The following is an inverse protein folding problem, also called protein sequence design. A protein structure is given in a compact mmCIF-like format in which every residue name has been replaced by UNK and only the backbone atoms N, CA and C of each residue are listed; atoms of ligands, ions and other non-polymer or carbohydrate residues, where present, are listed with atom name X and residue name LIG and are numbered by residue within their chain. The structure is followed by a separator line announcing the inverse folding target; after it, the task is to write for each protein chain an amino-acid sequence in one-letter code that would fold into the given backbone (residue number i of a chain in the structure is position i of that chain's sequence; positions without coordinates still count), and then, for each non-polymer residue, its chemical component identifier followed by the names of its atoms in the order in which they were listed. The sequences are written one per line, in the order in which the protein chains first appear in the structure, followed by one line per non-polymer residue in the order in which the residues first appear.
data_IF_301007902667
#
_entry.id   IF_301007902667
#
_cell.length_a   1.000
_cell.length_b   1.000
_cell.length_c   1.000
_cell.angle_alpha   90.00
_cell.angle_beta   90.00
_cell.angle_gamma   90.00
#
_symmetry.space_group_name_H-M   'P 1'
#
loop_
_entity.id
_entity.type
_entity.pdbx_description
1 polymer ?
#
# COMPACT_ATOMS: atom_id res chain seq x y z
N UNK A 1 4.38 -12.53 2.37
CA UNK A 1 5.53 -11.93 1.67
C UNK A 1 6.43 -13.39 1.17
N UNK A 2 6.60 -14.70 1.92
CA UNK A 2 7.16 -15.93 1.61
C UNK A 2 7.13 -16.35 -0.07
N UNK A 3 6.18 -15.98 -0.69
CA UNK A 3 6.09 -16.31 -2.00
C UNK A 3 6.84 -15.69 -2.90
N UNK A 4 7.69 -14.35 -2.54
CA UNK A 4 8.50 -13.54 -3.60
C UNK A 4 9.76 -13.02 -2.16
N UNK A 5 10.93 -14.41 -2.01
CA UNK A 5 11.66 -14.09 -1.80
C UNK A 5 12.88 -12.95 -2.03
N UNK A 6 12.88 -12.92 -3.01
CA UNK A 6 13.98 -11.53 -3.29
C UNK A 6 13.58 -10.22 -2.77
N UNK A 7 11.89 -10.16 -2.90
CA UNK A 7 10.94 -9.05 -1.85
C UNK A 7 11.04 -9.28 -0.62
N UNK A 8 11.08 -10.72 0.36
CA UNK A 8 11.29 -11.03 1.27
C UNK A 8 12.27 -10.56 2.57
N UNK A 9 13.71 -10.59 1.58
CA UNK A 9 14.82 -10.26 1.89
C UNK A 9 14.94 -9.02 2.10
N UNK A 10 14.99 -8.07 1.47
CA UNK A 10 14.54 -6.52 1.35
C UNK A 10 13.75 -6.04 2.42
N UNK A 11 12.50 -6.47 2.60
CA UNK A 11 11.40 -6.35 3.72
C UNK A 11 12.27 -6.33 4.79
N UNK A 12 12.65 -8.19 4.63
CA UNK A 12 13.34 -7.95 6.31
C UNK A 12 14.61 -7.15 7.00
N UNK A 13 15.68 -6.76 5.63
CA UNK A 13 16.88 -6.12 5.82
C UNK A 13 16.39 -4.55 6.18
N UNK A 14 15.35 -4.07 5.57
CA UNK A 14 14.36 -2.79 5.64
C UNK A 14 14.04 -2.52 7.63
N UNK A 15 13.53 -3.40 7.71
CA UNK A 15 12.76 -3.51 8.93
C UNK A 15 13.58 -4.08 9.94
N UNK A 16 14.84 -4.67 9.80
CA UNK A 16 15.72 -4.96 10.80
C UNK A 16 16.16 -3.62 11.18
N UNK A 17 17.20 -2.72 9.95
CA UNK A 17 17.47 -1.12 10.21
C UNK A 17 16.50 -0.57 10.90
N UNK A 18 15.57 -0.44 10.55
CA UNK A 18 14.58 0.59 10.99
C UNK A 18 13.66 0.15 12.77
N UNK A 19 14.03 -1.15 13.22
CA UNK A 19 13.70 -1.24 14.52
C UNK A 19 14.87 -2.27 15.58
N UNK A 20 15.87 -2.05 14.81
CA UNK A 20 16.73 -2.47 16.14
C UNK A 20 18.33 -1.97 15.34
N UNK A 21 18.73 -1.70 14.89
CA UNK A 21 19.91 -0.75 14.33
C UNK A 21 19.93 0.22 15.28
N UNK A 22 20.86 0.81 15.49
CA UNK A 22 21.12 2.52 16.04
C UNK A 22 21.07 3.65 15.01
N UNK A 23 19.97 4.37 15.44
CA UNK A 23 19.47 5.41 14.62
C UNK A 23 19.08 6.87 15.62
N UNK A 24 18.38 7.94 14.61
CA UNK A 24 18.15 9.12 15.39
C UNK A 24 17.00 8.95 16.52
N UNK A 25 16.22 7.95 16.30
CA UNK A 25 15.13 7.68 17.95
C UNK A 25 15.59 6.55 18.82
N UNK A 26 15.10 6.71 19.54
CA UNK A 26 14.84 5.58 20.50
C UNK A 26 14.45 4.60 20.12
N UNK A 27 14.24 3.14 20.61
CA UNK A 27 13.92 2.06 20.47
C UNK A 27 12.09 2.07 20.47
N UNK A 28 12.14 2.62 22.03
CA UNK A 28 10.86 2.65 22.23
C UNK A 28 9.90 3.38 21.64
N UNK A 29 10.43 4.54 21.06
CA UNK A 29 9.85 6.00 20.25
C UNK A 29 9.24 4.86 18.99
N UNK A 30 10.47 4.53 18.63
CA UNK A 30 10.11 3.71 17.21
C UNK A 30 9.02 2.63 17.28
N UNK A 31 8.74 1.91 18.15
CA UNK A 31 7.30 1.04 18.30
C UNK A 31 6.19 1.53 18.37
N UNK A 32 6.19 2.95 19.23
CA UNK A 32 5.16 3.68 19.89
C UNK A 32 4.49 4.62 18.46
N UNK A 33 5.71 4.84 17.36
CA UNK A 33 5.34 5.76 16.07
C UNK A 33 4.77 4.27 15.56
N UNK A 34 4.64 3.07 14.98
CA UNK A 34 4.52 2.32 14.65
C UNK A 34 3.57 1.85 15.50
N UNK A 35 2.92 1.58 16.25
CA UNK A 35 1.42 1.62 17.25
C UNK A 35 0.88 2.75 16.23
N UNK A 36 1.00 4.53 16.44
CA UNK A 36 0.11 5.31 16.05
C UNK A 36 -0.09 4.86 14.48
N UNK A 37 0.86 4.64 13.74
CA UNK A 37 0.84 4.90 12.54
C UNK A 37 -0.35 3.52 11.97
N UNK A 38 -0.34 2.56 12.45
CA UNK A 38 -1.03 0.86 12.15
C UNK A 38 -2.46 1.48 12.87
N UNK A 39 -2.61 2.53 13.95
CA UNK A 39 -3.73 2.52 13.96
C UNK A 39 -5.11 3.89 13.34
N UNK A 40 -4.55 4.09 12.60
CA UNK A 40 -4.99 5.08 11.67
C UNK A 40 -5.17 4.22 10.65
N UNK A 41 -5.36 3.19 10.22
CA UNK A 41 -5.98 1.87 9.87
C UNK A 41 -7.14 0.95 10.52
N UNK A 42 -7.07 1.02 11.83
CA UNK A 42 -7.72 -0.08 13.01
C UNK A 42 -6.99 -1.04 12.54
N UNK A 43 -5.68 -1.60 12.68
CA UNK A 43 -4.59 -2.67 11.86
C UNK A 43 -4.51 -3.46 13.40
N UNK A 44 -5.40 -4.10 14.10
CA UNK A 44 -5.11 -4.47 15.17
C UNK A 44 -4.18 -5.53 15.16
N UNK A 45 -3.79 -5.97 14.32
CA UNK A 45 -2.62 -7.17 14.06
C UNK A 45 -0.95 -6.09 14.65
N UNK A 46 -1.04 -5.14 13.60
CA UNK A 46 -0.03 -4.02 13.87
C UNK A 46 0.05 -3.79 14.79
N UNK A 47 -0.99 -3.34 16.02
CA UNK A 47 -1.56 -2.50 16.74
C UNK A 47 -0.59 -3.97 17.95
N UNK A 48 -0.99 -4.71 18.33
CA UNK A 48 -0.71 -5.65 19.11
C UNK A 48 0.85 -6.08 18.71
N UNK A 49 1.19 -6.05 17.79
CA UNK A 49 2.66 -6.39 17.36
C UNK A 49 3.68 -5.53 18.30
N UNK A 50 2.96 -4.33 18.01
CA UNK A 50 4.35 -3.00 18.39
C UNK A 50 4.26 -2.47 19.73
N UNK A 51 2.81 -2.93 20.36
CA UNK A 51 2.68 -3.02 22.18
C UNK A 51 3.18 -3.88 22.68
N UNK A 52 3.53 -4.80 22.05
CA UNK A 52 4.36 -6.19 22.72
C UNK A 52 5.77 -5.97 22.57
N UNK A 53 6.12 -5.03 21.51
CA UNK A 53 7.52 -4.83 21.36
C UNK A 53 8.12 -3.94 22.22
N UNK A 54 7.11 -2.53 22.12
CA UNK A 54 7.08 -1.38 22.93
C UNK A 54 7.50 -1.67 23.94
N UNK A 55 6.58 -2.69 25.15
CA UNK A 55 6.43 -2.73 26.73
C UNK A 55 8.13 -3.86 26.68
N UNK A 56 8.50 -4.81 25.25
CA UNK A 56 9.84 -5.61 25.90
C UNK A 56 10.73 -4.65 25.73
N UNK A 57 11.11 -3.39 24.83
CA UNK A 57 12.36 -2.40 25.03
C UNK A 57 11.96 -1.87 26.44
N UNK A 58 11.01 -2.28 27.08
CA UNK A 58 11.01 -1.15 28.56
C UNK A 58 10.77 0.20 28.04
N UNK A 59 9.00 0.57 27.40
CA UNK A 59 8.47 1.26 26.88
C UNK A 59 7.78 1.44 27.63
N UNK A 60 7.00 2.96 28.69
CA UNK A 60 5.98 3.07 29.50
C UNK A 60 4.83 2.99 29.24
N UNK A 61 4.21 2.12 30.18
CA UNK A 61 2.89 1.11 29.94
C UNK A 61 1.40 2.35 29.95
N UNK A 62 2.29 3.64 30.42
CA UNK A 62 1.30 4.82 30.08
C UNK A 62 1.10 5.43 29.44
N UNK A 63 1.50 5.00 28.44
CA UNK A 63 1.38 5.67 27.04
C UNK A 63 0.72 5.25 26.19
N UNK A 64 0.46 3.67 26.32
CA UNK A 64 -0.62 3.00 26.20
C UNK A 64 -1.75 3.19 26.06
N UNK A 65 -2.38 4.23 27.20
CA UNK A 65 -3.61 4.68 27.52
C UNK A 65 -4.29 5.54 26.74
N UNK A 66 -3.63 6.29 25.82
CA UNK A 66 -3.59 7.22 24.73
C UNK A 66 -2.86 8.00 24.13
N UNK A 67 -2.69 8.92 23.21
CA UNK A 67 -1.75 9.48 22.47
C UNK A 67 -1.32 11.28 23.47
N UNK A 68 -2.26 11.05 24.03
CA UNK A 68 -2.64 12.25 25.28
C UNK A 68 -1.28 12.01 26.56
N UNK A 69 -1.51 10.53 26.82
CA UNK A 69 -0.27 10.17 27.64
C UNK A 69 1.49 9.82 27.41
N UNK A 70 1.31 10.25 26.13
CA UNK A 70 2.51 9.95 25.73
C UNK A 70 3.39 11.84 25.69
N UNK A 71 4.58 11.49 25.40
CA UNK A 71 5.63 12.65 25.45
C UNK A 71 5.01 13.83 24.39
N UNK A 72 4.77 14.75 24.72
CA UNK A 72 4.31 15.77 23.86
C UNK A 72 4.97 16.00 22.55
N UNK A 73 6.71 15.22 22.57
CA UNK A 73 7.37 15.32 21.04
C UNK A 73 6.65 14.63 20.24
N UNK A 74 5.93 13.06 20.74
CA UNK A 74 5.04 12.25 19.93
C UNK A 74 3.98 12.89 19.34
N UNK A 75 3.22 13.89 20.74
CA UNK A 75 2.11 13.82 20.65
C UNK A 75 1.68 14.72 19.17
N UNK A 76 2.46 16.00 19.36
CA UNK A 76 2.75 16.38 17.84
C UNK A 76 2.75 16.32 16.85
N UNK A 77 3.81 15.10 16.60
CA UNK A 77 3.54 13.95 15.17
C UNK A 77 2.06 13.31 14.75
N UNK A 78 0.85 13.64 15.70
CA UNK A 78 0.07 13.08 15.39
C UNK A 78 -1.04 13.19 14.47
N UNK A 79 -1.12 14.46 14.24
CA UNK A 79 -1.21 15.96 13.17
C UNK A 79 -0.52 15.04 11.53
N UNK A 80 1.03 15.39 11.98
CA UNK A 80 1.18 14.80 10.66
C UNK A 80 1.07 13.19 10.25
N UNK A 81 0.98 12.53 10.67
CA UNK A 81 0.54 11.04 11.13
C UNK A 81 -0.91 10.95 10.35
N UNK A 82 -1.85 11.81 11.09
CA UNK A 82 -3.20 11.94 10.41
C UNK A 82 -3.10 12.34 9.03
N UNK A 83 -2.64 13.52 8.76
CA UNK A 83 -2.38 13.70 7.32
C UNK A 83 -1.76 12.94 6.27
N UNK A 84 -0.89 12.12 6.93
CA UNK A 84 0.25 11.59 5.78
C UNK A 84 -0.59 9.92 5.38
N UNK A 85 -1.31 9.40 6.38
CA UNK A 85 -2.33 8.19 6.04
C UNK A 85 -3.17 8.34 4.69
N UNK A 86 -3.46 9.55 5.22
CA UNK A 86 -5.12 9.41 4.68
C UNK A 86 -5.19 10.71 3.52
N UNK A 87 -4.42 11.48 3.27
CA UNK A 87 -4.18 12.76 2.80
C UNK A 87 -2.69 13.58 2.42
N UNK A 88 -2.07 12.80 2.29
CA UNK A 88 -0.59 13.34 1.92
C UNK A 88 0.04 14.69 1.15
N UNK A 89 -0.79 14.49 0.19
CA UNK A 89 -1.18 15.99 -0.61
C UNK A 89 -1.25 17.47 0.07
N UNK A 90 -1.80 16.76 1.28
CA UNK A 90 -2.14 18.07 1.91
C UNK A 90 -1.10 18.79 3.40
N UNK A 91 0.33 17.86 3.25
CA UNK A 91 1.43 18.31 3.77
C UNK A 91 1.85 19.73 3.33
N UNK A 92 2.24 20.66 4.44
CA UNK A 92 2.53 21.76 3.74
C UNK A 92 4.06 21.77 4.65
N UNK A 93 4.58 23.40 4.47
CA UNK A 93 6.24 23.02 4.93
C UNK A 93 5.62 23.83 6.48
N UNK A 94 4.08 24.10 6.88
CA UNK A 94 3.91 24.41 8.29
C UNK A 94 3.77 23.60 8.97
N UNK A 95 3.27 22.26 8.83
CA UNK A 95 3.56 21.01 9.35
C UNK A 95 4.72 20.70 9.85
N UNK A 96 6.23 21.29 8.86
CA UNK A 96 7.19 20.89 8.83
C UNK A 96 8.19 21.58 10.32
N UNK A 97 7.26 22.86 10.08
CA UNK A 97 7.46 24.11 10.89
C UNK A 97 7.59 23.79 12.37
N UNK A 98 5.97 23.21 12.44
CA UNK A 98 5.66 23.17 13.64
C UNK A 98 6.28 21.61 14.08
N UNK A 99 6.71 21.21 13.74
CA UNK A 99 7.69 20.26 14.52
C UNK A 99 9.18 20.20 14.86
N UNK A 100 9.74 21.35 14.18
CA UNK A 100 10.89 21.77 14.25
C UNK A 100 11.28 23.09 14.89
N UNK A 101 10.03 23.50 15.47
CA UNK A 101 10.64 24.79 16.08
C UNK A 101 11.11 24.75 17.41
N UNK A 102 12.09 25.39 17.72
CA UNK A 102 13.00 25.33 18.91
C UNK A 102 12.24 25.72 20.50
N UNK A 103 11.61 24.42 20.67
CA UNK A 103 11.21 24.40 22.14
C UNK A 103 11.92 22.75 22.77
N UNK A 104 11.36 23.32 24.59
CA UNK A 104 12.00 21.73 25.02
C UNK A 104 11.66 20.13 24.27
N UNK A 105 11.28 20.19 23.58
CA UNK A 105 10.49 19.00 22.75
C UNK A 105 10.70 18.70 21.41
N UNK A 106 11.30 19.83 21.24
CA UNK A 106 11.64 19.84 19.31
C UNK A 106 12.14 18.63 18.64
N UNK A 107 11.93 18.69 17.42
CA UNK A 107 12.21 17.43 16.39
C UNK A 107 13.32 17.97 15.82
N UNK A 108 14.87 16.82 15.59
CA UNK A 108 15.70 17.10 14.63
C UNK A 108 15.04 16.81 13.42
N UNK A 109 15.70 17.51 12.29
CA UNK A 109 15.40 16.99 10.52
C UNK A 109 15.51 15.02 10.87
N UNK A 110 16.55 14.78 11.54
CA UNK A 110 17.10 13.49 11.22
C UNK A 110 16.01 11.93 11.86
N UNK A 111 15.43 13.13 13.34
CA UNK A 111 14.39 12.32 13.73
C UNK A 111 13.27 12.06 12.91
N UNK A 112 12.80 13.61 12.31
CA UNK A 112 11.42 13.61 11.58
C UNK A 112 11.64 12.99 10.13
N UNK A 113 12.72 12.57 9.56
CA UNK A 113 12.43 11.60 8.77
C UNK A 113 12.67 10.66 8.83
N UNK A 114 13.24 9.93 9.77
CA UNK A 114 12.52 8.88 10.59
C UNK A 114 11.47 8.43 10.86
N UNK A 115 10.89 9.39 11.46
CA UNK A 115 9.64 9.55 11.86
C UNK A 115 8.59 9.00 10.91
N UNK A 116 8.63 9.99 9.74
CA UNK A 116 7.89 9.94 8.42
C UNK A 116 8.20 8.28 8.03
N UNK A 117 9.51 7.81 7.45
CA UNK A 117 9.82 6.81 7.20
C UNK A 117 9.11 5.74 7.85
N UNK A 118 8.84 5.58 9.25
CA UNK A 118 8.61 4.46 10.36
C UNK A 118 6.48 4.81 10.01
N UNK A 119 6.29 6.11 9.92
CA UNK A 119 4.78 6.37 9.42
C UNK A 119 4.15 5.75 8.25
N UNK A 120 4.95 6.01 7.02
CA UNK A 120 4.48 5.76 5.63
C UNK A 120 4.85 4.15 5.62
N UNK A 121 5.88 3.09 6.23
CA UNK A 121 6.05 1.75 6.59
C UNK A 121 5.02 0.94 6.90
N UNK A 122 4.36 1.52 8.01
CA UNK A 122 3.17 1.05 8.77
C UNK A 122 1.84 1.36 8.28
N UNK A 123 1.63 2.28 7.54
CA UNK A 123 0.27 2.60 6.56
C UNK A 123 0.66 1.41 5.51
N UNK A 124 1.66 1.18 4.89
CA UNK A 124 1.70 0.49 3.94
C UNK A 124 1.35 -1.10 4.00
N UNK A 125 2.21 -1.66 5.41
CA UNK A 125 2.14 -2.57 6.08
C UNK A 125 0.65 -3.06 6.52
N UNK A 126 0.05 -1.53 6.89
CA UNK A 126 -1.04 -2.12 7.48
C UNK A 126 -2.17 -2.41 6.08
N UNK A 127 -1.53 -1.82 4.92
CA UNK A 127 -2.75 -2.08 4.00
C UNK A 127 -1.80 -3.62 2.91
N UNK A 128 -1.00 -4.30 3.51
CA UNK A 128 -0.11 -5.54 3.29
C UNK A 128 -1.41 -6.39 4.13
N UNK A 129 -1.68 -5.90 5.20
CA UNK A 129 -2.34 -6.97 6.05
C UNK A 129 -3.16 -7.47 6.19
N UNK A 130 -4.51 -5.89 5.67
CA UNK A 130 -5.85 -6.57 5.08
C UNK A 130 -5.92 -7.14 3.70
N UNK A 131 -4.89 -6.49 2.73
CA UNK A 131 -5.26 -7.06 1.63
C UNK A 131 -4.85 -8.49 1.20
N UNK A 132 -3.64 -8.93 2.32
CA UNK A 132 -3.19 -10.36 1.99
C UNK A 132 -4.37 -10.91 3.22
N UNK A 133 -5.31 -10.82 3.82
CA UNK A 133 -6.40 -11.24 5.06
C UNK A 133 -5.42 -12.23 5.96
N UNK A 134 -4.49 -11.25 6.76
CA UNK A 134 -3.77 -11.65 7.84
C UNK A 134 -4.52 -11.30 8.84
N UNK A 135 -4.32 -12.29 9.86
CA UNK A 135 -5.17 -12.22 11.34
C UNK A 135 -4.24 -12.25 12.19
N UNK A 136 -4.45 -11.48 13.35
CA UNK A 136 -3.94 -11.93 14.77
C UNK A 136 -3.87 -12.86 15.18
N UNK A 137 -2.79 -13.23 15.58
CA UNK A 137 -2.43 -14.45 16.85
C UNK A 137 -3.61 -15.08 17.55
N UNK A 138 -3.48 -16.19 17.32
CA UNK A 138 -4.77 -16.97 17.99
C UNK A 138 -5.12 -16.75 19.51
N UNK A 139 -4.13 -16.19 20.27
CA UNK A 139 -4.06 -15.49 21.50
C UNK A 139 -4.89 -13.83 21.71
N UNK A 140 -5.14 -13.44 20.23
CA UNK A 140 -5.88 -12.18 20.06
C UNK A 140 -7.36 -12.41 19.94
N UNK A 141 -7.97 -11.45 20.65
CA UNK A 141 -9.35 -11.29 20.11
C UNK A 141 -9.93 -11.00 19.15
N UNK A 142 -10.51 -12.34 18.04
CA UNK A 142 -10.48 -11.68 16.48
C UNK A 142 -9.59 -13.05 15.57
N UNK A 143 -8.85 -13.94 16.42
CA UNK A 143 -8.12 -14.65 16.00
C UNK A 143 -9.29 -15.96 15.73
N UNK A 144 -9.01 -15.99 14.20
CA UNK A 144 -9.85 -17.39 13.77
C UNK A 144 -9.02 -18.26 13.02
N UNK A 145 -8.94 -19.60 13.10
CA UNK A 145 -8.47 -21.05 12.36
C UNK A 145 -8.69 -21.20 10.75
N UNK A 146 -7.61 -20.39 10.49
CA UNK A 146 -6.84 -20.25 9.07
C UNK A 146 -6.27 -21.68 8.92
N UNK A 147 -7.25 -22.79 8.58
CA UNK A 147 -6.83 -24.14 8.00
C UNK A 147 -6.52 -23.54 6.65
N UNK A 148 -5.35 -23.64 6.11
CA UNK A 148 -4.36 -23.53 5.06
C UNK A 148 -5.75 -24.75 4.19
N UNK A 149 -6.09 -24.26 3.06
CA UNK A 149 -6.01 -25.76 2.12
C UNK A 149 -4.79 -26.12 1.71
N UNK A 150 -4.34 -27.46 2.19
CA UNK A 150 -2.84 -27.77 2.13
C UNK A 150 -2.70 -27.78 0.57
N UNK A 151 -1.23 -27.23 0.73
CA UNK A 151 -0.40 -27.95 -0.77
C UNK A 151 -0.57 -29.20 -1.25
N UNK A 152 -1.12 -29.23 -2.06
CA UNK A 152 -0.77 -30.97 -2.56
C UNK A 152 -2.08 -31.90 -2.02
N UNK A 153 -2.76 -32.78 -2.80
CA UNK A 153 -3.50 -33.58 -1.96
C UNK A 153 -3.09 -34.72 -1.62
N UNK A 154 -2.22 -34.74 -0.50
CA UNK A 154 -1.88 -35.76 0.19
C UNK A 154 -1.76 -35.65 1.62
N UNK A 155 -3.18 -35.74 2.25
CA UNK A 155 -2.85 -35.91 3.95
C UNK A 155 -2.53 -37.05 4.20
N UNK A 156 -1.25 -37.67 4.28
CA UNK A 156 -0.67 -38.66 4.67
C UNK A 156 -1.18 -38.56 6.27
N UNK A 157 -1.96 -38.65 7.03
CA UNK A 157 -3.04 -39.00 7.86
C UNK A 157 -4.04 -40.50 7.85
N UNK A 158 -4.73 -40.45 6.42
CA UNK A 158 -6.12 -41.43 6.63
C UNK A 158 -5.61 -43.49 6.85
N UNK A 159 -4.02 -43.39 6.85
CA UNK A 159 -3.96 -44.89 6.49
C UNK A 159 -3.81 -45.68 7.97
N UNK A 160 -4.64 -45.58 8.61
CA UNK A 160 -4.98 -46.04 10.15
C UNK A 160 -6.65 -45.93 10.16
N UNK A 161 -7.59 -45.86 9.46
CA UNK A 161 -8.79 -46.28 10.03
C UNK A 161 -9.64 -46.68 8.69
N UNK A 162 -9.69 -47.64 8.70
CA UNK A 162 -10.82 -48.44 7.72
C UNK A 162 -12.07 -48.55 8.26
N UNK A 163 -12.85 -48.01 7.42
CA UNK A 163 -14.13 -47.72 7.05
C UNK A 163 -14.89 -47.76 5.91
N UNK A 164 -15.43 -48.81 5.05
CA UNK A 164 -15.98 -48.58 4.12
C UNK A 164 -17.26 -47.56 4.85
N UNK A 165 -17.69 -46.66 3.74
CA UNK A 165 -19.22 -46.45 2.73
C UNK A 165 -19.02 -45.83 1.60
N UNK A 166 -19.95 -46.39 0.53
CA UNK A 166 -20.24 -45.72 -0.80
C UNK A 166 -21.11 -44.65 -0.57
N UNK A 167 -21.20 -43.78 -0.76
CA UNK A 167 -22.59 -43.12 -1.35
C UNK A 167 -22.02 -42.09 -2.72
N UNK A 168 -22.72 -42.94 -3.48
CA UNK A 168 -22.98 -42.30 -4.80
C UNK A 168 -24.43 -41.57 -5.05
N UNK A 169 -23.82 -39.93 -5.47
CA UNK A 169 -25.39 -39.26 -5.67
C UNK A 169 -25.18 -38.79 -6.96
N UNK A 170 -25.98 -38.69 -7.87
CA UNK A 170 -26.33 -38.69 -9.25
C UNK A 170 -26.61 -37.27 -9.64
N UNK A 171 -25.70 -36.75 -10.77
CA UNK A 171 -26.05 -35.37 -11.42
C UNK A 171 -27.14 -35.70 -12.30
N UNK A 172 -28.03 -34.61 -12.12
CA UNK A 172 -28.67 -34.37 -13.56
C UNK A 172 -27.91 -33.74 -14.03
N UNK A 173 -28.17 -33.49 -15.36
CA UNK A 173 -27.87 -32.80 -16.82
C UNK A 173 -28.38 -31.84 -16.68
N UNK A 174 -27.60 -30.57 -16.63
CA UNK A 174 -28.40 -29.42 -17.20
C UNK A 174 -27.35 -28.54 -17.91
N UNK A 175 -27.01 -28.63 -19.36
CA UNK A 175 -26.95 -27.76 -20.23
C UNK A 175 -26.99 -26.16 -19.75
N UNK A 176 -25.61 -25.53 -19.60
CA UNK A 176 -25.73 -24.02 -19.26
C UNK A 176 -24.48 -23.95 -19.78
N UNK A 177 -24.45 -23.43 -21.12
CA UNK A 177 -23.38 -23.07 -21.42
C UNK A 177 -22.73 -22.03 -20.85
N UNK A 178 -21.75 -21.81 -19.91
CA UNK A 178 -21.25 -20.97 -19.16
C UNK A 178 -19.99 -20.71 -20.14
N UNK A 179 -19.59 -19.37 -20.70
CA UNK A 179 -18.39 -19.03 -21.41
C UNK A 179 -17.04 -19.20 -20.35
N UNK A 180 -16.59 -20.00 -21.65
CA UNK A 180 -15.19 -20.55 -21.02
C UNK A 180 -14.40 -19.65 -19.88
N UNK A 181 -13.59 -20.24 -18.45
CA UNK A 181 -12.82 -19.07 -17.97
C UNK A 181 -11.92 -18.72 -19.12
N UNK A 182 -11.11 -19.26 -19.52
CA UNK A 182 -9.80 -18.81 -19.71
C UNK A 182 -9.49 -17.84 -21.09
N UNK A 183 -10.98 -17.05 -21.09
CA UNK A 183 -11.49 -15.46 -22.10
C UNK A 183 -10.54 -14.81 -21.31
N UNK A 184 -10.81 -14.56 -19.91
CA UNK A 184 -10.14 -13.30 -19.16
C UNK A 184 -8.81 -12.64 -19.15
N UNK A 185 -7.89 -14.01 -19.43
CA UNK A 185 -6.48 -13.63 -19.32
C UNK A 185 -6.22 -13.25 -20.52
N UNK A 186 -6.50 -14.06 -21.50
CA UNK A 186 -6.18 -14.23 -23.17
C UNK A 186 -6.69 -12.08 -23.33
N UNK A 187 -7.80 -12.15 -23.29
CA UNK A 187 -8.11 -11.16 -23.36
C UNK A 187 -7.34 -9.90 -22.91
N UNK A 188 -6.79 -10.01 -22.11
CA UNK A 188 -5.64 -9.00 -21.15
C UNK A 188 -4.55 -9.10 -21.83
N UNK A 189 -4.01 -10.33 -21.97
CA UNK A 189 -2.73 -10.59 -22.96
C UNK A 189 -2.50 -9.81 -24.13
N UNK A 190 -3.63 -9.98 -24.75
CA UNK A 190 -4.36 -9.47 -26.66
C UNK A 190 -4.30 -7.92 -25.98
N UNK A 191 -5.29 -7.42 -25.52
CA UNK A 191 -4.93 -6.01 -25.27
C UNK A 191 -3.58 -5.57 -24.81
N UNK A 192 -3.05 -5.90 -24.31
CA UNK A 192 -1.18 -5.80 -23.52
C UNK A 192 -0.78 -5.40 -25.10
N UNK A 193 -0.69 -6.59 -25.78
CA UNK A 193 -0.21 -6.89 -27.20
C UNK A 193 -0.30 -5.27 -27.92
N UNK A 194 -2.08 -5.29 -28.47
CA UNK A 194 -2.63 -3.90 -28.66
C UNK A 194 -1.96 -2.64 -28.51
N UNK A 195 -2.17 -2.49 -27.15
CA UNK A 195 -1.38 -1.26 -26.47
C UNK A 195 0.17 -1.15 -26.84
N UNK A 196 1.14 -2.25 -27.17
CA UNK A 196 2.28 -2.06 -27.21
C UNK A 196 2.73 -1.60 -28.87
N UNK A 197 2.06 -2.19 -29.72
CA UNK A 197 1.73 -2.31 -30.96
C UNK A 197 1.18 -0.66 -31.43
N UNK A 198 0.28 -0.28 -30.47
CA UNK A 198 -0.47 1.28 -31.07
C UNK A 198 0.88 2.44 -30.50
N UNK A 199 1.57 1.84 -29.48
CA UNK A 199 2.56 2.97 -28.88
C UNK A 199 4.01 3.46 -30.00
N UNK A 200 4.01 2.50 -30.84
CA UNK A 200 4.99 2.59 -31.36
C UNK A 200 4.61 3.17 -33.27
N UNK A 201 3.58 3.18 -33.29
CA UNK A 201 2.61 3.81 -34.27
C UNK A 201 2.19 5.30 -33.84
N UNK A 202 1.96 5.66 -33.14
CA UNK A 202 1.11 7.22 -32.90
C UNK A 202 1.48 7.50 -31.08
N UNK A 203 2.28 8.39 -31.08
CA UNK A 203 2.62 8.91 -29.59
C UNK A 203 1.23 10.01 -29.05
N UNK A 204 0.77 9.55 -28.13
CA UNK A 204 -0.46 11.03 -27.59
C UNK A 204 0.36 12.08 -27.51
N UNK A 205 -0.29 13.19 -27.49
CA UNK A 205 0.16 14.69 -27.01
C UNK A 205 0.50 14.80 -25.56
N UNK A 206 1.13 15.74 -24.92
CA UNK A 206 1.55 15.92 -23.86
C UNK A 206 0.15 16.42 -22.94
N UNK A 207 -0.67 17.20 -23.91
CA UNK A 207 -1.98 17.71 -23.70
C UNK A 207 -2.95 16.95 -23.50
N UNK A 208 -2.99 15.82 -24.50
CA UNK A 208 -4.06 14.52 -24.37
C UNK A 208 -3.75 13.78 -23.18
N UNK A 209 -2.48 13.68 -22.91
CA UNK A 209 -1.86 12.59 -21.55
C UNK A 209 -2.26 13.13 -20.36
N UNK A 210 -2.28 14.41 -20.47
CA UNK A 210 -2.97 15.30 -19.14
C UNK A 210 -4.02 15.35 -18.64
N UNK A 211 -5.01 15.03 -19.79
CA UNK A 211 -6.73 15.29 -19.83
C UNK A 211 -6.98 13.85 -19.64
N UNK A 212 -6.46 12.58 -20.42
CA UNK A 212 -6.53 11.45 -19.36
C UNK A 212 -6.29 11.08 -18.48
N UNK A 213 -5.14 11.96 -17.67
CA UNK A 213 -4.92 12.15 -16.31
C UNK A 213 -6.02 12.73 -15.64
N UNK A 214 -6.42 13.92 -15.77
CA UNK A 214 -7.82 14.53 -14.75
C UNK A 214 -8.96 13.11 -14.81
N UNK A 215 -8.94 12.98 -16.05
CA UNK A 215 -10.19 11.95 -16.19
C UNK A 215 -10.15 10.83 -15.10
N UNK A 216 -9.20 9.80 -15.35
CA UNK A 216 -8.73 8.95 -14.48
C UNK A 216 -8.66 9.44 -13.08
N UNK A 217 -8.07 10.36 -12.60
CA UNK A 217 -8.41 10.95 -11.16
C UNK A 217 -9.77 11.38 -10.88
N UNK A 218 -10.31 11.38 -11.29
CA UNK A 218 -11.81 12.55 -11.49
C UNK A 218 -12.39 10.77 -11.17
N UNK A 219 -12.47 9.85 -11.91
CA UNK A 219 -13.16 8.22 -12.35
C UNK A 219 -12.66 7.91 -11.19
N UNK A 220 -11.29 7.59 -10.71
CA UNK A 220 -11.10 6.68 -9.35
C UNK A 220 -11.59 7.14 -8.16
N UNK A 221 -11.69 8.52 -7.96
CA UNK A 221 -12.95 9.12 -6.64
C UNK A 221 -14.04 8.26 -6.92
N UNK A 222 -14.66 9.03 -7.77
CA UNK A 222 -16.07 7.71 -7.99
C UNK A 222 -16.24 6.60 -8.25
N UNK A 223 -15.07 5.73 -8.31
CA UNK A 223 -15.45 4.04 -7.62
C UNK A 223 -15.97 3.85 -6.46
N UNK A 224 -17.14 3.39 -6.47
CA UNK A 224 -17.80 3.47 -4.98
C UNK A 224 -17.60 1.51 -4.68
N UNK A 225 -17.28 1.66 -3.38
CA UNK A 225 -17.84 0.01 -2.78
C UNK A 225 -19.02 0.26 -2.46
N UNK A 226 -19.57 -0.96 -3.08
CA UNK A 226 -20.67 -0.94 -2.60
C UNK A 226 -21.76 -1.44 -1.67
N UNK A 227 -20.87 -1.04 -0.43
CA UNK A 227 -20.94 -1.79 1.51
C UNK A 227 -20.83 -0.39 1.89
N UNK A 228 -21.53 0.51 1.73
CA UNK A 228 -21.27 2.14 2.57
C UNK A 228 -22.00 2.15 3.84
N UNK A 229 -22.73 0.46 4.46
CA UNK A 229 -24.14 0.92 4.98
C UNK A 229 -23.90 -0.35 6.59
N UNK A 230 -22.96 -0.50 6.79
CA UNK A 230 -22.44 -1.37 8.37
C UNK A 230 -21.53 -0.92 8.31
N UNK A 231 -21.25 0.10 9.42
CA UNK A 231 -20.19 0.42 10.47
C UNK A 231 -20.14 -1.00 11.65
N UNK A 232 -19.35 -2.13 11.38
CA UNK A 232 -19.13 -3.32 12.30
C UNK A 232 -18.67 -2.59 12.80
N UNK A 233 -19.08 -3.45 15.05
CA UNK A 233 -18.62 -2.65 16.06
C UNK A 233 -17.28 -3.22 15.80
N UNK A 234 -16.23 -1.77 16.29
CA UNK A 234 -14.94 -1.80 16.12
C UNK A 234 -14.56 -2.82 17.54
N UNK A 235 -13.31 -3.13 17.15
CA UNK A 235 -12.66 -4.07 17.78
C UNK A 235 -11.96 -3.26 19.26
N UNK A 236 -11.73 -3.26 20.13
CA UNK A 236 -11.44 -2.88 21.42
C UNK A 236 -10.03 -1.80 21.32
N UNK A 237 -9.00 -2.41 21.29
CA UNK A 237 -7.54 -1.90 21.64
C UNK A 237 -6.99 -1.28 20.85
N UNK A 238 -7.77 -0.22 19.28
CA UNK A 238 -7.39 0.62 18.81
C UNK A 238 -7.75 1.83 18.93
N UNK A 239 -8.95 2.22 19.92
CA UNK A 239 -9.72 3.07 20.08
C UNK A 239 -8.72 3.84 21.21
N UNK A 240 -8.00 3.79 22.13
CA UNK A 240 -7.40 4.65 22.94
C UNK A 240 -6.28 5.52 21.81
N UNK A 241 -5.74 5.26 20.54
CA UNK A 241 -5.37 5.92 20.06
C UNK A 241 -5.63 6.43 18.68
N UNK A 242 -6.85 6.72 18.50
CA UNK A 242 -7.34 7.21 17.33
C UNK A 242 -8.23 8.68 17.41
N UNK A 243 -8.11 9.26 16.80
CA UNK A 243 -8.77 10.14 16.55
C UNK A 243 -9.87 9.64 15.17
N UNK A 244 -11.17 9.31 15.69
CA UNK A 244 -12.46 8.54 14.98
C UNK A 244 -13.31 9.32 13.84
N UNK A 245 -12.68 10.49 14.40
CA UNK A 245 -13.50 11.77 13.11
C UNK A 245 -12.54 11.87 11.98
N UNK A 246 -11.21 11.70 11.70
CA UNK A 246 -10.55 11.56 10.30
C UNK A 246 -9.83 10.21 10.15
N UNK A 247 -10.67 10.06 9.03
CA UNK A 247 -10.20 9.27 8.36
C UNK A 247 -10.08 9.22 6.79
N UNK A 248 -9.91 7.78 5.64
CA UNK A 248 -10.46 8.56 4.29
C UNK A 248 -11.91 8.80 3.82
N UNK A 249 -12.28 10.17 3.55
CA UNK A 249 -13.28 10.59 3.34
C UNK A 249 -13.42 9.95 1.85
N UNK A 250 -14.69 9.50 1.33
CA UNK A 250 -14.90 9.29 -0.21
C UNK A 250 -15.21 10.39 -0.68
N UNK A 251 -13.82 10.82 -1.54
CA UNK A 251 -13.85 11.63 -2.43
C UNK A 251 -14.95 12.76 -3.21
N UNK A 252 -15.68 10.97 -3.56
CA UNK A 252 -17.36 11.53 -4.83
C UNK A 252 -18.43 12.07 -3.59
N UNK A 253 -18.22 12.42 -2.11
CA UNK A 253 -19.21 13.15 -1.33
C UNK A 253 -18.78 14.79 -1.51
N UNK A 254 -18.43 15.53 -1.56
CA UNK A 254 -17.75 16.31 -0.90
C UNK A 254 -16.74 17.73 -2.10
N UNK A 255 -16.86 17.18 -3.32
CA UNK A 255 -16.25 17.93 -4.57
C UNK A 255 -14.70 18.30 -4.18
N UNK A 256 -14.17 17.51 -3.59
CA UNK A 256 -12.68 17.95 -3.03
C UNK A 256 -11.50 17.58 -4.10
N UNK A 257 -11.24 18.65 -4.28
CA UNK A 257 -10.02 18.86 -5.35
C UNK A 257 -8.42 18.03 -4.48
N UNK A 258 -8.02 17.18 -5.37
CA UNK A 258 -6.40 16.67 -5.46
C UNK A 258 -5.79 17.56 -6.08
N UNK A 259 -4.90 18.09 -5.67
CA UNK A 259 -3.82 18.74 -6.65
C UNK A 259 -3.10 17.74 -7.51
N UNK A 260 -2.58 18.14 -8.36
CA UNK A 260 -1.85 17.35 -9.58
C UNK A 260 -0.74 18.15 -9.76
N UNK A 261 0.27 16.88 -8.79
CA UNK A 261 1.71 16.79 -8.75
C UNK A 261 2.81 15.81 -9.85
N UNK A 262 3.28 16.70 -10.37
CA UNK A 262 4.11 16.34 -11.80
C UNK A 262 5.18 15.25 -11.41
N UNK A 263 5.64 14.44 -12.32
CA UNK A 263 7.05 13.83 -12.27
C UNK A 263 7.69 13.16 -13.70
N UNK A 264 8.68 13.69 -14.29
CA UNK A 264 9.02 13.40 -15.79
C UNK A 264 10.60 12.46 -15.05
N UNK A 265 10.21 11.09 -16.30
CA UNK A 265 11.25 10.43 -15.95
C UNK A 265 12.18 10.51 -17.20
N UNK A 266 12.28 11.70 -17.96
CA UNK A 266 13.24 11.71 -19.28
C UNK A 266 13.87 12.98 -19.38
N UNK A 267 15.17 13.26 -19.34
CA UNK A 267 15.74 14.68 -19.92
C UNK A 267 15.21 15.10 -20.95
N UNK A 268 13.93 15.98 -21.26
CA UNK A 268 14.01 16.79 -22.20
C UNK A 268 14.48 18.32 -22.11
N UNK A 269 14.79 18.84 -23.35
CA UNK A 269 15.83 20.30 -22.85
C UNK A 269 14.82 21.40 -22.87
N UNK A 270 13.55 21.38 -21.87
CA UNK A 270 12.19 22.46 -21.57
C UNK A 270 12.12 22.88 -20.74
N UNK A 271 12.34 24.24 -19.91
CA UNK A 271 12.32 24.29 -18.67
C UNK A 271 10.71 24.17 -17.70
N UNK A 272 10.43 23.16 -17.61
CA UNK A 272 8.74 22.54 -17.14
C UNK A 272 9.49 22.22 -15.46
N UNK A 273 8.17 23.03 -14.85
CA UNK A 273 8.79 22.46 -13.48
C UNK A 273 8.78 21.23 -12.93
N UNK A 274 9.69 21.07 -12.59
CA UNK A 274 9.91 18.78 -11.97
C UNK A 274 9.64 19.56 -10.34
N UNK A 275 8.78 19.29 -10.32
CA UNK A 275 8.03 19.38 -8.63
C UNK A 275 8.73 18.61 -7.75
N UNK A 276 8.88 17.28 -7.96
CA UNK A 276 9.61 16.95 -6.81
C UNK A 276 10.18 15.07 -7.38
N UNK A 277 10.73 14.54 -7.40
CA UNK A 277 10.54 12.91 -7.59
C UNK A 277 11.66 12.10 -6.84
N UNK A 278 11.26 10.85 -6.20
CA UNK A 278 11.92 9.89 -5.49
C UNK A 278 13.85 10.00 -6.21
N UNK A 279 13.84 9.62 -7.39
CA UNK A 279 15.43 9.24 -7.78
C UNK A 279 16.13 10.75 -7.93
N UNK A 280 15.61 12.11 -8.13
CA UNK A 280 16.27 13.11 -7.78
C UNK A 280 16.76 13.86 -6.57
N UNK A 281 15.54 13.50 -5.63
CA UNK A 281 14.99 14.58 -4.78
C UNK A 281 15.30 13.71 -3.19
N UNK A 282 14.18 12.91 -3.52
CA UNK A 282 13.12 12.06 -2.49
C UNK A 282 14.83 11.04 -1.73
N UNK A 283 15.58 10.07 -2.49
CA UNK A 283 16.45 9.95 -2.09
C UNK A 283 17.49 10.24 -1.32
N UNK A 284 17.88 11.18 -2.23
CA UNK A 284 19.23 12.26 -1.76
C UNK A 284 18.93 12.77 -0.56
N UNK A 285 17.69 13.20 -0.04
CA UNK A 285 17.30 13.67 0.88
C UNK A 285 17.48 13.21 2.21
N UNK A 286 16.89 11.63 2.00
CA UNK A 286 16.66 10.71 2.96
C UNK A 286 18.30 10.59 3.31
N UNK A 287 19.20 9.73 2.02
CA UNK A 287 20.29 9.65 2.69
C UNK A 287 21.19 10.72 3.08
N UNK A 288 20.64 11.88 3.27
CA UNK A 288 21.87 13.06 4.09
C UNK A 288 21.00 13.46 5.11
N UNK A 289 20.00 12.94 5.29
CA UNK A 289 19.41 13.28 6.92
C UNK A 289 19.45 12.01 7.62
N UNK A 290 19.30 10.50 7.11
CA UNK A 290 19.46 9.35 7.71
C UNK A 290 19.93 8.41 7.19
N UNK A 291 21.52 8.04 6.89
CA UNK A 291 21.91 7.37 5.72
C UNK A 291 21.81 5.55 5.74
N UNK A 292 22.19 5.21 4.86
CA UNK A 292 21.69 3.83 4.80
C UNK A 292 20.18 3.50 4.34
N UNK A 293 19.37 4.16 4.50
CA UNK A 293 17.83 3.83 5.23
C UNK A 293 17.38 4.44 3.72
N UNK A 294 18.09 5.84 3.20
CA UNK A 294 17.62 5.85 1.11
C UNK A 294 17.83 4.90 0.84
N UNK A 295 19.32 4.02 0.97
CA UNK A 295 19.34 3.23 -0.41
C UNK A 295 18.59 1.48 0.18
N UNK A 296 18.18 1.53 1.58
CA UNK A 296 17.11 0.23 1.58
C UNK A 296 16.06 0.58 1.06
N UNK A 297 15.19 1.66 1.13
CA UNK A 297 14.10 2.36 0.84
C UNK A 297 14.06 2.28 -0.92
N UNK A 298 15.75 2.60 -1.14
CA UNK A 298 15.71 2.38 -2.98
C UNK A 298 15.54 1.41 -3.46
N UNK A 299 16.42 0.06 -3.09
CA UNK A 299 16.32 -1.47 -3.29
C UNK A 299 14.78 -1.82 -3.23
N UNK A 300 14.09 -1.50 -1.87
CA UNK A 300 12.82 -2.04 -1.52
C UNK A 300 11.98 -1.51 -2.95
N UNK A 301 12.05 -0.54 -3.24
CA UNK A 301 11.01 0.12 -4.27
C UNK A 301 11.34 -0.70 -5.29
N UNK A 302 13.12 -0.47 -6.08
CA UNK A 302 13.11 -1.25 -7.12
C UNK A 302 12.70 -2.71 -7.55
N UNK A 303 13.45 -3.15 -6.22
CA UNK A 303 12.89 -4.98 -6.05
C UNK A 303 11.18 -4.71 -6.58
N UNK A 304 10.64 -4.20 -5.76
CA UNK A 304 9.12 -4.13 -6.18
C UNK A 304 8.66 -4.04 -7.39
N UNK A 305 8.88 -2.87 -7.47
CA UNK A 305 8.75 -2.26 -9.14
C UNK A 305 8.81 -3.34 -10.17
N UNK A 306 10.31 -4.25 -10.16
CA UNK A 306 10.49 -4.91 -10.73
C UNK A 306 10.49 -6.34 -11.03
N UNK A 307 9.95 -6.68 -9.64
CA UNK A 307 10.09 -7.85 -9.62
C UNK A 307 8.65 -8.57 -10.85
N UNK A 308 9.10 -9.58 -11.02
CA UNK A 308 8.41 -10.51 -12.59
C UNK A 308 8.93 -11.60 -12.37
N UNK A 309 7.81 -12.94 -12.46
CA UNK A 309 8.34 -14.47 -12.79
C UNK A 309 8.44 -14.30 -14.43
N UNK A 310 7.81 -13.42 -15.22
CA UNK A 310 7.61 -13.75 -16.84
C UNK A 310 6.13 -14.48 -16.85
N UNK A 311 5.74 -14.43 -15.69
CA UNK A 311 4.33 -15.42 -15.72
C UNK A 311 2.81 -14.80 -15.93
N UNK A 312 1.93 -14.91 -16.35
CA UNK A 312 0.43 -14.29 -16.04
C UNK A 312 -0.36 -15.82 -15.94
N UNK A 313 -0.75 -16.19 -14.49
CA UNK A 313 -2.10 -17.26 -14.25
C UNK A 313 -1.00 -18.11 -15.32
N UNK A 314 -1.65 -19.26 -16.16
CA UNK A 314 -0.98 -19.77 -16.44
C UNK A 314 0.24 -20.19 -17.33
N UNK A 315 0.23 -18.65 -17.97
CA UNK A 315 0.82 -18.31 -19.36
C UNK A 315 2.21 -18.12 -18.96
N UNK A 316 3.10 -18.54 -19.78
CA UNK A 316 5.11 -18.65 -18.82
C UNK A 316 5.42 -17.56 -20.32
N UNK A 317 6.90 -16.73 -20.04
CA UNK A 317 7.48 -15.73 -21.61
C UNK A 317 6.78 -14.68 -21.50
N UNK A 318 5.80 -14.27 -20.69
CA UNK A 318 4.96 -12.94 -20.68
C UNK A 318 5.08 -11.80 -19.88
N UNK A 319 5.83 -10.49 -21.11
CA UNK A 319 6.36 -9.43 -20.38
C UNK A 319 5.02 -9.03 -19.60
N UNK A 320 5.27 -9.22 -18.22
CA UNK A 320 4.05 -7.88 -17.45
C UNK A 320 4.48 -6.54 -17.34
N UNK A 321 5.30 -6.43 -17.74
CA UNK A 321 6.19 -4.30 -17.26
C UNK A 321 4.84 -3.80 -17.28
N UNK A 322 4.31 -3.52 -18.60
CA UNK A 322 3.11 -2.17 -18.54
C UNK A 322 1.33 -3.23 -18.10
N UNK A 323 1.45 -4.00 -17.19
CA UNK A 323 0.60 -3.82 -16.70
C UNK A 323 1.03 -3.92 -15.12
N UNK A 324 2.10 -3.95 -14.60
CA UNK A 324 2.74 -3.74 -13.22
C UNK A 324 2.82 -2.05 -13.39
N UNK A 325 3.44 -1.47 -14.50
CA UNK A 325 3.26 -0.16 -14.47
C UNK A 325 1.97 0.64 -14.52
N UNK A 326 0.89 -0.27 -14.80
CA UNK A 326 -0.56 0.50 -14.88
C UNK A 326 -0.77 0.86 -13.51
N UNK A 327 -0.51 -0.38 -12.56
CA UNK A 327 -1.14 -0.86 -11.26
C UNK A 327 -0.47 0.60 -10.37
N UNK A 328 0.60 0.57 -10.33
CA UNK A 328 1.21 1.72 -10.06
C UNK A 328 0.94 3.04 -10.37
N UNK A 329 1.26 3.40 -11.32
CA UNK A 329 0.71 5.19 -11.92
C UNK A 329 -0.97 4.98 -11.59
N UNK A 330 -1.92 3.82 -11.78
CA UNK A 330 -3.17 3.87 -10.65
C UNK A 330 -3.23 4.38 -9.45
N UNK A 331 -2.44 3.96 -8.35
CA UNK A 331 -1.85 4.08 -7.14
C UNK A 331 -1.50 5.47 -7.34
N UNK A 332 -0.79 5.83 -7.65
CA UNK A 332 0.28 7.23 -7.63
C UNK A 332 -0.85 8.44 -8.44
N UNK A 333 -1.82 7.91 -9.24
CA UNK A 333 -3.00 8.54 -9.76
C UNK A 333 -4.31 9.07 -8.82
N UNK A 334 -4.28 8.21 -8.06
CA UNK A 334 -5.19 8.13 -7.15
C UNK A 334 -4.72 9.31 -6.06
N UNK A 335 -3.13 9.75 -5.99
CA UNK A 335 -2.94 10.00 -4.88
C UNK A 335 -2.27 11.47 -5.79
N UNK A 336 -2.68 11.94 -7.20
CA UNK A 336 -2.65 13.01 -7.65
C UNK A 336 -1.05 13.27 -7.88
N UNK A 337 -0.50 12.51 -8.33
CA UNK A 337 0.57 11.91 -8.80
C UNK A 337 0.83 11.91 -10.37
N UNK A 338 1.42 12.72 -11.00
CA UNK A 338 1.32 12.40 -12.58
C UNK A 338 2.37 12.19 -13.30
N UNK A 339 3.06 11.18 -14.17
CA UNK A 339 3.75 10.96 -14.70
C UNK A 339 3.60 11.43 -16.29
N UNK A 340 4.63 12.59 -16.69
CA UNK A 340 4.31 12.87 -17.91
C UNK A 340 4.91 12.13 -19.44
N UNK A 341 5.51 10.96 -18.88
CA UNK A 341 5.71 9.95 -20.47
C UNK A 341 4.33 8.77 -20.43
N UNK A 342 3.45 8.76 -19.17
CA UNK A 342 2.41 7.73 -18.97
C UNK A 342 1.39 8.37 -19.88
N UNK A 343 0.80 7.29 -20.87
CA UNK A 343 -0.76 7.07 -21.21
C UNK A 343 -1.56 6.91 -20.19
N UNK A 344 -2.48 7.54 -19.22
CA UNK A 344 -3.15 6.85 -18.13
C UNK A 344 -4.31 6.56 -19.29
N UNK A 345 -4.70 6.82 -20.37
CA UNK A 345 -5.14 5.52 -21.10
C UNK A 345 -5.45 3.82 -20.95
N UNK A 346 -4.21 3.82 -20.96
CA UNK A 346 -3.54 2.40 -20.88
C UNK A 346 -4.49 1.43 -19.42
N UNK A 347 -4.36 2.64 -18.24
CA UNK A 347 -4.92 2.19 -16.99
C UNK A 347 -6.48 1.72 -17.34
N UNK A 348 -7.37 1.95 -18.19
CA UNK A 348 -8.38 1.47 -18.54
C UNK A 348 -8.73 0.53 -19.13
N UNK A 349 -8.04 0.20 -20.32
CA UNK A 349 -7.59 -0.90 -20.75
C UNK A 349 -7.07 -2.47 -19.91
N UNK A 350 -6.51 -2.29 -19.12
CA UNK A 350 -5.49 -3.34 -18.66
C UNK A 350 -5.90 -3.38 -16.99
N UNK A 351 -6.61 -2.60 -16.06
CA UNK A 351 -7.62 -2.64 -15.14
C UNK A 351 -9.13 -2.59 -15.20
N UNK A 352 -9.54 -3.54 -14.86
CA UNK A 352 -10.90 -3.87 -14.80
C UNK A 352 -11.73 -3.21 -13.57
N UNK A 353 -12.95 -2.76 -13.33
CA UNK A 353 -13.43 -2.74 -12.25
C UNK A 353 -13.04 -2.96 -11.17
N UNK A 354 -13.95 -4.36 -10.98
CA UNK A 354 -13.48 -5.14 -9.82
C UNK A 354 -11.91 -5.04 -9.18
N UNK A 355 -11.00 -5.14 -10.14
CA UNK A 355 -9.52 -4.71 -9.45
C UNK A 355 -9.14 -3.19 -8.92
N UNK A 356 -9.33 -1.93 -9.63
CA UNK A 356 -9.59 -0.74 -9.34
C UNK A 356 -10.66 -0.70 -8.26
N UNK A 357 -11.67 -1.33 -7.55
CA UNK A 357 -12.32 -1.23 -6.78
C UNK A 357 -11.43 -1.74 -5.81
N UNK A 358 -10.42 -2.69 -5.54
CA UNK A 358 -9.99 -3.46 -4.80
C UNK A 358 -8.59 -2.41 -4.48
N UNK A 359 -7.95 -2.19 -5.65
CA UNK A 359 -6.94 -1.25 -5.35
C UNK A 359 -6.89 -0.29 -4.44
N UNK A 360 -8.30 0.23 -4.83
CA UNK A 360 -8.64 1.76 -4.26
C UNK A 360 -8.91 1.04 -2.93
N UNK A 361 -9.39 0.11 -2.26
CA UNK A 361 -9.83 -0.34 -0.75
C UNK A 361 -8.80 -0.23 -0.37
N UNK A 362 -8.04 -0.88 -0.44
CA UNK A 362 -6.55 -1.78 0.32
C UNK A 362 -5.77 -0.40 0.56
N UNK A 363 -5.41 0.35 -0.74
CA UNK A 363 -4.56 1.63 -0.36
C UNK A 363 -5.20 3.01 -0.28
N UNK A 364 -6.74 2.54 -0.23
CA UNK A 364 -7.43 4.06 0.78
C UNK A 364 -7.76 3.68 2.27
N UNK A 365 -8.80 2.19 2.25
CA UNK A 365 -9.45 2.08 3.36
C UNK A 365 -9.46 0.94 3.57
N UNK A 366 -8.35 -0.04 3.84
CA UNK A 366 -7.68 -1.54 4.13
C UNK A 366 -8.61 -1.73 5.07
N UNK A 367 -9.06 -1.27 6.04
CA UNK A 367 -9.63 -1.71 6.84
C UNK A 367 -11.34 -2.50 6.42
N UNK A 368 -11.48 -2.01 5.17
CA UNK A 368 -12.98 -2.15 4.47
C UNK A 368 -12.03 -3.44 3.62
N UNK A 369 -11.59 -3.94 3.31
CA UNK A 369 -10.94 -5.14 2.41
C UNK A 369 -11.74 -6.54 2.99
N UNK A 370 -13.06 -7.04 2.09
CA UNK A 370 -13.40 -8.02 2.85
C UNK A 370 -12.81 -9.08 1.33
N UNK A 371 -13.23 -10.22 1.95
CA UNK A 371 -12.74 -11.65 1.50
C UNK A 371 -13.21 -11.70 0.12
N UNK A 372 -14.68 -11.07 -0.45
CA UNK A 372 -15.62 -10.90 -2.01
C UNK A 372 -14.75 -10.66 -2.31
N UNK A 373 -14.23 -9.45 -1.93
CA UNK A 373 -13.05 -7.90 -2.97
C UNK A 373 -12.21 -8.89 -3.31
N UNK A 374 -11.38 -9.34 -2.66
CA UNK A 374 -10.35 -10.34 -3.21
C UNK A 374 -10.63 -11.50 -3.86
N UNK A 375 -11.71 -12.11 -3.59
CA UNK A 375 -12.06 -13.08 -4.55
C UNK A 375 -12.49 -13.19 -5.57
N UNK A 376 -13.49 -11.64 -6.20
CA UNK A 376 -13.70 -10.72 -7.15
C UNK A 376 -13.31 -10.60 -8.28
N UNK A 377 -12.14 -10.31 -7.87
CA UNK A 377 -10.84 -10.07 -9.18
C UNK A 377 -9.73 -10.63 -9.49
N UNK A 378 -9.56 -10.86 -10.94
CA UNK A 378 -8.30 -11.85 -11.51
C UNK A 378 -8.59 -13.16 -11.29
N UNK A 379 -9.64 -13.86 -10.98
CA UNK A 379 -10.12 -15.19 -10.52
C UNK A 379 -9.36 -16.40 -10.92
N UNK A 380 -8.28 -16.27 -11.97
CA UNK A 380 -7.86 -17.30 -12.76
C UNK A 380 -5.89 -17.09 -12.64
N UNK A 381 -6.13 -15.51 -11.40
CA UNK A 381 -4.73 -15.88 -11.18
C UNK A 381 -4.18 -16.73 -9.90
N UNK A 382 -2.90 -17.02 -9.69
CA UNK A 382 -2.34 -17.55 -8.49
C UNK A 382 -2.90 -16.63 -7.34
N UNK A 383 -2.68 -17.24 -6.44
CA UNK A 383 -2.72 -16.46 -5.08
C UNK A 383 -1.23 -15.59 -4.97
N UNK A 384 -0.57 -16.18 -5.10
CA UNK A 384 1.02 -16.14 -5.09
C UNK A 384 0.78 -14.30 -5.54
N UNK A 385 0.36 -14.13 -7.29
CA UNK A 385 0.31 -13.26 -8.19
C UNK A 385 -0.51 -12.01 -7.66
N UNK A 386 -1.67 -12.74 -6.91
CA UNK A 386 -2.50 -11.42 -5.65
C UNK A 386 -1.45 -11.32 -4.73
N UNK A 387 -0.64 -12.01 -4.23
CA UNK A 387 -0.06 -11.38 -3.31
C UNK A 387 0.72 -10.66 -3.91
N UNK A 388 2.06 -10.76 -5.03
CA UNK A 388 2.95 -9.73 -5.80
C UNK A 388 1.99 -8.81 -6.23
N UNK A 389 0.34 -8.49 -6.32
CA UNK A 389 -0.17 -7.27 -6.21
C UNK A 389 0.49 -6.71 -5.37
N UNK A 390 -0.32 -6.63 -3.60
CA UNK A 390 0.11 -6.43 -2.93
C UNK A 390 1.19 -5.89 -2.68
N UNK A 391 2.56 -6.23 -3.14
CA UNK A 391 3.40 -5.72 -2.95
C UNK A 391 4.17 -4.68 -3.70
N UNK A 392 3.18 -4.40 -4.90
CA UNK A 392 3.18 -3.23 -5.57
C UNK A 392 2.41 -2.05 -5.05
N UNK A 393 1.19 -2.34 -4.35
CA UNK A 393 0.30 -1.36 -3.91
C UNK A 393 0.84 -0.78 -2.63
N UNK A 394 1.56 -1.60 -1.90
CA UNK A 394 2.01 -1.17 -0.44
C UNK A 394 3.22 -0.16 -0.83
N UNK A 395 4.35 -0.25 -1.45
CA UNK A 395 5.36 0.01 -2.10
C UNK A 395 4.98 1.84 -2.33
N UNK A 396 4.41 1.51 -4.19
CA UNK A 396 3.46 2.58 -4.55
C UNK A 396 2.58 3.64 -2.97
N UNK A 397 1.89 3.25 -2.55
CA UNK A 397 1.31 3.75 -1.26
C UNK A 397 2.63 4.44 -0.57
N UNK A 398 3.49 3.68 -0.12
CA UNK A 398 4.73 4.13 0.64
C UNK A 398 5.57 5.22 0.16
N UNK A 399 5.91 5.40 -1.41
CA UNK A 399 6.65 6.09 -2.05
C UNK A 399 5.82 7.17 -2.35
N UNK A 400 4.62 7.27 -2.40
CA UNK A 400 3.72 8.44 -2.66
C UNK A 400 3.27 9.65 -1.30
N UNK A 401 3.34 9.03 -0.38
CA UNK A 401 2.93 9.65 1.36
C UNK A 401 4.51 9.88 1.60
N UNK A 402 5.85 9.16 0.85
CA UNK A 402 7.01 10.14 1.57
C UNK A 402 7.46 11.11 0.52
N UNK A 403 6.90 10.75 -0.63
CA UNK A 403 7.43 12.12 -1.42
C UNK A 403 6.48 13.42 -1.27
N UNK A 404 5.31 13.38 -0.84
CA UNK A 404 4.64 14.43 -0.19
C UNK A 404 5.06 14.95 0.97
N UNK A 405 5.85 14.12 1.92
CA UNK A 405 6.46 14.55 3.26
C UNK A 405 7.79 15.18 3.14
N UNK A 406 8.66 14.71 2.27
CA UNK A 406 9.60 14.90 1.62
C UNK A 406 9.84 16.35 1.29
N UNK A 407 8.54 16.04 0.07
CA UNK A 407 8.63 17.88 -0.54
C UNK A 407 8.64 18.41 0.01
N UNK A 408 7.77 18.71 1.25
CA UNK A 408 7.50 19.74 2.33
C UNK A 408 8.96 19.83 3.25
N UNK A 409 9.55 19.04 3.70
CA UNK A 409 10.82 19.12 3.93
C UNK A 409 11.75 19.93 3.44
N UNK A 410 11.82 19.49 2.30
CA UNK A 410 12.59 20.39 1.46
C UNK A 410 12.38 22.11 1.20
N UNK A 411 11.22 22.44 1.04
CA UNK A 411 10.52 23.53 0.98
C UNK A 411 10.84 23.76 2.65
N UNK A 412 11.00 23.55 3.71
CA UNK A 412 11.04 24.18 4.88
C UNK A 412 13.01 24.02 4.80
N UNK A 413 13.59 23.65 4.44
CA UNK A 413 15.18 23.94 4.58
C UNK A 413 15.52 24.77 3.65
N UNK A 414 14.49 25.29 2.45
CA UNK A 414 15.36 26.48 1.10
C UNK A 414 14.48 27.37 1.84
#
# INVERSE_FOLDING_TARGET
MVFHPRYLESFLKTQHYLLQMDGPLPLCYRHYIGIMAAARHQCSYLVNLHVNYFLQVGGDPKWLNGLENAPQKLQKLGDLNKILAHRPWLITKEHIEQLLKTEEHSWSLAELVHAVVLLTHYHSLASFTFGCGINPEIHCDGGHTFRLLSVDGYCICDITNGNHDEYKMHTPDTDITTPEPSCEVEALMEKMKQIQECRDDVEASQEEKATRFEKEKRESMLVRCSEDEEISPTRDVSRHFEDTSYGYKDFSRHGMHVPTFRVQLLPSTYFAFKDYSWEDHGYSLVNRLYPDVGQLIDEKFQIAYNLTYNTMAMHKDVDTSMLRRAIWNYIHCMFGIRYDDYDYGEINQLLDRSFKIYIKTVVCAPERTTNRMYDSFWRQFKHSEKVHVNLLLIEARMQAELLYALRAITRYMT
#
